data_IF_564665852019
#
_entry.id   IF_564665852019
#
_cell.length_a   1.000
_cell.length_b   1.000
_cell.length_c   1.000
_cell.angle_alpha   90.00
_cell.angle_beta   90.00
_cell.angle_gamma   90.00
#
_symmetry.space_group_name_H-M   'P 1'
#
loop_
_entity.id
_entity.type
_entity.pdbx_description
1 polymer ?
#
# COMPACT_ATOMS: atom_id res chain seq x y z
N UNK A 1 -3.14 -11.12 46.38
CA UNK A 1 -3.48 -12.43 45.21
C UNK A 1 -4.44 -11.56 44.21
N UNK A 2 -4.31 -10.42 43.80
CA UNK A 2 -5.23 -9.56 43.14
C UNK A 2 -5.86 -10.59 41.11
N UNK A 3 -7.04 -11.16 41.41
CA UNK A 3 -7.80 -11.11 40.32
C UNK A 3 -8.00 -10.50 39.10
N UNK A 4 -6.84 -9.41 38.68
CA UNK A 4 -7.18 -8.91 37.46
C UNK A 4 -8.25 -9.86 36.34
N UNK A 5 -9.44 -10.02 36.34
CA UNK A 5 -10.04 -10.56 35.38
C UNK A 5 -9.74 -9.09 33.89
N UNK A 6 -8.50 -9.71 32.88
CA UNK A 6 -8.01 -8.86 32.01
C UNK A 6 -8.94 -9.36 30.88
N UNK A 7 -10.27 -7.98 31.53
CA UNK A 7 -10.75 -7.89 30.09
C UNK A 7 -10.09 -7.75 28.73
N UNK A 8 -10.32 -8.52 27.43
CA UNK A 8 -9.06 -7.86 26.59
C UNK A 8 -10.68 -8.16 25.50
N UNK A 9 -9.96 -6.74 24.13
CA UNK A 9 -10.94 -7.21 23.13
C UNK A 9 -10.79 -8.49 22.65
N UNK A 10 -11.82 -8.65 22.11
CA UNK A 10 -12.36 -9.83 20.87
C UNK A 10 -12.62 -9.33 19.61
N UNK A 11 -12.33 -10.17 18.76
CA UNK A 11 -12.38 -9.62 17.67
C UNK A 11 -13.68 -10.00 16.73
N UNK A 12 -14.76 -9.24 16.73
CA UNK A 12 -16.25 -9.89 16.58
C UNK A 12 -16.35 -9.70 14.38
N UNK A 13 -16.91 -10.70 14.12
CA UNK A 13 -17.21 -10.56 12.93
C UNK A 13 -18.51 -10.62 12.37
N UNK A 14 -19.13 -9.83 11.37
CA UNK A 14 -20.30 -10.08 11.20
C UNK A 14 -20.80 -9.75 9.60
N UNK A 15 -20.90 -10.74 9.21
CA UNK A 15 -21.52 -11.37 7.80
C UNK A 15 -22.70 -10.37 7.07
N UNK A 16 -22.24 -8.80 6.70
CA UNK A 16 -23.63 -8.41 5.74
C UNK A 16 -23.30 -8.61 3.89
N UNK A 17 -24.48 -8.00 3.45
CA UNK A 17 -24.45 -8.37 2.09
C UNK A 17 -23.66 -7.59 1.56
N UNK A 18 -22.96 -6.44 1.97
CA UNK A 18 -21.29 -5.77 1.14
C UNK A 18 -20.26 -6.27 1.62
N UNK A 19 -20.17 -7.38 2.38
CA UNK A 19 -19.25 -8.28 2.71
C UNK A 19 -18.99 -8.23 4.93
N UNK A 20 -17.68 -8.70 4.89
CA UNK A 20 -17.37 -9.18 6.21
C UNK A 20 -17.18 -7.79 7.06
N UNK A 21 -17.87 -7.58 8.07
CA UNK A 21 -17.72 -6.05 8.46
C UNK A 21 -16.91 -6.71 10.13
N UNK A 22 -16.01 -5.89 10.75
CA UNK A 22 -15.52 -6.43 11.27
C UNK A 22 -15.61 -5.22 13.43
N UNK A 23 -15.16 -5.44 13.92
CA UNK A 23 -15.67 -4.72 15.46
C UNK A 23 -14.92 -5.60 16.44
N UNK A 24 -14.05 -4.63 17.21
CA UNK A 24 -13.60 -4.98 18.60
C UNK A 24 -14.96 -5.37 19.57
N UNK A 25 -14.90 -6.13 20.48
CA UNK A 25 -15.83 -6.14 21.49
C UNK A 25 -15.27 -6.48 22.85
N UNK A 26 -16.30 -6.68 24.04
CA UNK A 26 -15.65 -6.82 25.19
C UNK A 26 -16.59 -8.02 25.72
N UNK A 27 -16.06 -9.80 25.81
CA UNK A 27 -16.91 -10.50 26.46
C UNK A 27 -17.59 -9.83 27.72
N UNK A 28 -19.01 -10.08 27.66
CA UNK A 28 -19.86 -9.90 29.30
C UNK A 28 -20.02 -11.46 29.70
N UNK A 29 -18.83 -12.15 29.48
CA UNK A 29 -19.25 -13.62 30.17
C UNK A 29 -20.25 -14.18 28.89
N UNK A 30 -20.43 -15.45 29.75
CA UNK A 30 -20.97 -16.82 28.93
C UNK A 30 -22.70 -16.37 29.39
N UNK A 31 -23.01 -16.65 27.47
CA UNK A 31 -24.70 -16.19 27.40
C UNK A 31 -24.97 -14.79 27.52
N UNK A 32 -24.10 -13.57 27.88
CA UNK A 32 -24.21 -12.48 27.87
C UNK A 32 -24.06 -11.29 26.91
N UNK A 33 -23.40 -12.37 25.61
CA UNK A 33 -23.43 -11.28 24.68
C UNK A 33 -22.07 -10.39 24.87
N UNK A 34 -21.85 -9.42 23.87
CA UNK A 34 -20.75 -8.70 23.61
C UNK A 34 -20.95 -7.52 24.23
N UNK A 35 -20.07 -6.83 24.86
CA UNK A 35 -20.16 -5.09 25.04
C UNK A 35 -19.29 -4.17 24.96
N UNK A 36 -19.48 -2.81 24.82
CA UNK A 36 -18.21 -2.25 24.26
C UNK A 36 -18.08 -2.45 22.76
N UNK A 37 -18.75 -2.31 21.87
CA UNK A 37 -18.31 -2.43 20.74
C UNK A 37 -17.94 -1.19 20.06
N UNK A 38 -16.56 -1.72 18.92
CA UNK A 38 -15.91 -0.39 18.17
C UNK A 38 -15.78 -0.92 17.22
N UNK A 39 -16.42 -0.11 16.11
CA UNK A 39 -16.28 -0.48 14.63
C UNK A 39 -15.13 -0.20 14.29
N UNK A 40 -14.15 -1.76 13.31
CA UNK A 40 -13.46 -1.02 12.61
C UNK A 40 -13.11 -0.66 11.35
N UNK A 41 -14.16 -1.58 10.53
CA UNK A 41 -14.76 -1.53 9.22
C UNK A 41 -14.98 -2.58 8.30
N UNK A 42 -14.82 -2.51 7.08
CA UNK A 42 -14.85 -3.33 6.17
C UNK A 42 -13.30 -4.51 6.12
N UNK A 43 -13.71 -6.25 6.43
CA UNK A 43 -12.56 -6.70 5.70
C UNK A 43 -11.51 -6.38 4.96
N UNK A 44 -12.43 -6.37 3.67
CA UNK A 44 -11.83 -6.41 2.31
C UNK A 44 -11.32 -5.07 2.30
N UNK A 45 -11.11 -3.58 2.55
CA UNK A 45 -10.74 -2.34 3.00
C UNK A 45 -9.77 -2.81 3.70
N UNK A 46 -9.70 -3.12 5.11
CA UNK A 46 -8.63 -4.05 5.76
C UNK A 46 -7.90 -4.10 5.35
N UNK A 47 -7.61 -5.32 4.85
CA UNK A 47 -6.93 -6.39 4.39
C UNK A 47 -5.94 -5.55 3.09
N UNK A 48 -6.70 -5.12 1.96
CA UNK A 48 -5.44 -4.29 1.48
C UNK A 48 -4.99 -3.40 1.44
N UNK A 49 -5.93 -2.28 2.87
CA UNK A 49 -4.69 -1.22 3.62
C UNK A 49 -3.20 -1.77 4.16
N UNK A 50 -3.93 -2.83 4.74
CA UNK A 50 -2.73 -3.50 6.23
C UNK A 50 -2.21 -4.68 5.31
N UNK A 51 -2.16 -4.82 3.81
CA UNK A 51 -1.69 -6.66 2.85
C UNK A 51 -2.30 -7.27 3.76
N UNK A 52 -2.95 -7.69 4.30
CA UNK A 52 -3.53 -9.10 5.24
C UNK A 52 -3.84 -10.31 4.69
N UNK A 53 -3.12 -11.40 4.42
CA UNK A 53 -3.63 -12.32 4.40
C UNK A 53 -4.82 -13.41 5.01
N UNK A 54 -4.81 -12.94 6.42
CA UNK A 54 -6.03 -13.90 7.05
C UNK A 54 -6.40 -12.76 8.10
N UNK A 55 -7.83 -12.89 8.12
CA UNK A 55 -8.68 -11.91 9.35
C UNK A 55 -8.04 -12.37 10.58
N UNK A 56 -8.23 -13.30 11.35
CA UNK A 56 -7.52 -14.09 12.31
C UNK A 56 -6.03 -13.33 12.38
N UNK A 57 -5.21 -13.01 11.90
CA UNK A 57 -3.94 -12.13 12.10
C UNK A 57 -4.49 -10.75 13.08
N UNK A 58 -5.37 -10.17 13.15
CA UNK A 58 -6.08 -9.65 13.91
C UNK A 58 -6.55 -10.30 15.21
N UNK A 59 -7.03 -11.14 15.32
CA UNK A 59 -6.84 -11.70 16.84
C UNK A 59 -5.66 -11.24 18.27
N UNK A 60 -4.42 -11.48 18.08
CA UNK A 60 -3.56 -11.03 18.59
C UNK A 60 -3.38 -9.91 18.99
N UNK A 61 -3.61 -8.98 17.97
CA UNK A 61 -3.80 -7.62 17.67
C UNK A 61 -4.53 -7.13 18.54
N UNK A 62 -6.15 -7.67 18.60
CA UNK A 62 -7.24 -7.21 19.24
C UNK A 62 -7.12 -7.49 21.18
N UNK A 63 -6.51 -8.19 21.10
CA UNK A 63 -5.59 -9.15 22.53
C UNK A 63 -4.67 -7.70 23.41
N UNK A 64 -3.57 -6.97 22.43
CA UNK A 64 -3.04 -5.85 22.97
C UNK A 64 -3.65 -4.88 22.93
N UNK A 65 -4.88 -4.58 22.32
CA UNK A 65 -5.54 -3.01 23.00
C UNK A 65 -5.76 -3.19 24.14
N UNK A 66 -5.57 -2.04 24.69
CA UNK A 66 -5.78 -1.70 26.16
C UNK A 66 -7.74 -1.45 25.83
N UNK A 67 -8.30 -2.08 27.45
CA UNK A 67 -9.00 -1.82 27.45
C UNK A 67 -9.61 -0.28 27.68
N UNK A 68 -10.45 0.33 26.92
CA UNK A 68 -10.48 1.74 27.11
C UNK A 68 -12.28 2.45 27.09
N UNK A 69 -12.96 2.91 27.35
CA UNK A 69 -13.95 3.56 27.53
C UNK A 69 -14.80 4.58 25.99
N UNK A 70 -13.12 5.44 25.34
CA UNK A 70 -13.34 6.08 24.50
C UNK A 70 -12.76 4.95 23.11
N UNK A 71 -13.98 4.87 22.13
CA UNK A 71 -14.05 3.71 21.20
C UNK A 71 -13.30 4.81 20.04
N UNK A 72 -12.89 6.05 19.77
CA UNK A 72 -12.11 6.65 19.08
C UNK A 72 -10.13 6.29 19.50
N UNK A 73 -10.13 6.51 20.66
CA UNK A 73 -8.85 5.72 21.27
C UNK A 73 -8.49 4.58 20.95
N UNK A 74 -9.50 3.44 21.45
CA UNK A 74 -9.34 2.19 20.77
C UNK A 74 -9.02 1.79 19.59
N UNK A 75 -9.94 2.45 18.62
CA UNK A 75 -9.60 2.12 17.47
C UNK A 75 -8.21 2.95 16.54
N UNK A 76 -8.07 3.45 17.17
CA UNK A 76 -6.53 4.25 16.60
C UNK A 76 -5.73 3.64 17.02
N UNK A 77 -5.75 3.14 18.72
CA UNK A 77 -4.49 2.23 18.56
C UNK A 77 -4.52 0.69 18.38
N UNK A 78 -5.50 0.04 17.83
CA UNK A 78 -5.72 -1.00 17.36
C UNK A 78 -4.77 -0.79 16.14
N UNK A 79 -4.90 0.31 15.31
CA UNK A 79 -4.39 0.26 13.57
C UNK A 79 -2.89 1.42 13.70
N UNK A 80 -2.60 1.38 14.91
CA UNK A 80 -1.06 2.09 15.40
C UNK A 80 -0.57 0.64 15.84
N UNK A 81 -1.50 -0.77 16.39
CA UNK A 81 -0.64 -1.99 16.75
C UNK A 81 -0.25 -2.63 15.54
N UNK A 82 -1.59 -2.42 14.43
CA UNK A 82 -1.47 -3.25 13.39
C UNK A 82 -0.39 -2.57 12.34
N UNK A 83 -0.19 -1.32 12.33
CA UNK A 83 1.08 -0.89 11.94
C UNK A 83 2.58 -1.00 11.28
N UNK A 84 3.09 -1.93 12.69
CA UNK A 84 4.32 -2.26 12.61
C UNK A 84 4.46 -3.68 12.38
N UNK A 85 3.88 -4.87 11.61
CA UNK A 85 4.07 -5.96 11.30
C UNK A 85 3.75 -6.12 9.78
N UNK A 86 3.39 -5.00 9.03
CA UNK A 86 3.29 -4.98 8.04
C UNK A 86 4.81 -4.37 7.62
N UNK A 87 5.98 -5.89 7.19
CA UNK A 87 7.06 -5.13 6.31
C UNK A 87 6.38 -5.60 4.83
N UNK A 88 7.02 -4.12 4.66
CA UNK A 88 6.60 -3.55 2.98
C UNK A 88 7.83 -4.94 2.57
N UNK A 89 7.35 -6.08 1.77
CA UNK A 89 8.26 -6.80 1.62
C UNK A 89 8.46 -5.95 -0.24
N UNK A 90 9.07 -5.20 0.11
CA UNK A 90 9.61 -4.39 -1.04
C UNK A 90 10.46 -5.70 -1.86
N UNK A 91 9.36 -6.08 -3.13
CA UNK A 91 10.29 -6.77 -4.11
C UNK A 91 11.54 -6.06 -4.83
N UNK A 92 12.40 -6.58 -4.61
CA UNK A 92 13.80 -5.35 -5.50
C UNK A 92 14.41 -6.36 -6.63
N UNK A 93 13.66 -6.19 -7.57
CA UNK A 93 13.76 -6.97 -8.74
C UNK A 93 15.70 -6.18 -8.78
N UNK A 94 16.83 -7.30 -8.67
CA UNK A 94 18.15 -6.43 -8.72
C UNK A 94 18.36 -6.84 -10.12
N UNK A 95 17.59 -6.97 -10.96
CA UNK A 95 17.74 -6.92 -12.45
C UNK A 95 17.76 -6.12 -12.73
N UNK A 96 16.40 -5.41 -12.23
CA UNK A 96 15.72 -3.59 -12.57
C UNK A 96 16.70 -2.53 -12.44
N UNK A 97 17.50 -3.13 -10.86
CA UNK A 97 18.14 -2.31 -10.47
C UNK A 97 19.58 -1.38 -11.67
N UNK A 98 19.78 -3.06 -11.73
CA UNK A 98 21.43 -2.76 -12.68
C UNK A 98 21.18 -1.95 -14.04
N UNK A 99 19.55 -2.25 -14.73
CA UNK A 99 18.67 -1.36 -15.80
C UNK A 99 18.93 -0.33 -15.41
N UNK A 100 18.51 0.21 -14.38
CA UNK A 100 18.34 1.77 -13.84
C UNK A 100 20.24 2.47 -13.57
N UNK A 101 20.93 1.90 -13.56
CA UNK A 101 22.50 2.16 -13.10
C UNK A 101 23.16 2.19 -14.54
N UNK A 102 22.14 1.33 -15.85
CA UNK A 102 22.80 1.86 -17.39
C UNK A 102 21.90 3.00 -17.67
N UNK A 103 20.96 2.96 -17.09
CA UNK A 103 20.07 4.37 -18.50
C UNK A 103 20.58 5.62 -17.38
N UNK A 104 21.03 5.99 -16.56
CA UNK A 104 21.53 6.46 -15.35
C UNK A 104 22.85 7.11 -15.94
N UNK A 105 23.69 5.56 -16.21
CA UNK A 105 25.30 5.89 -16.81
C UNK A 105 25.34 6.36 -18.71
N UNK A 106 24.27 6.22 -19.11
CA UNK A 106 24.12 6.71 -20.75
C UNK A 106 23.56 8.19 -20.92
N UNK A 107 23.40 9.09 -19.33
CA UNK A 107 22.56 10.12 -19.71
C UNK A 107 22.33 10.76 -20.60
N UNK A 108 21.54 10.00 -20.83
CA UNK A 108 20.31 9.96 -22.57
C UNK A 108 19.89 11.12 -22.38
N UNK A 109 19.69 12.14 -21.34
CA UNK A 109 18.64 13.36 -21.64
C UNK A 109 19.59 14.50 -21.48
N UNK A 110 20.70 14.34 -21.07
CA UNK A 110 21.61 15.61 -21.24
C UNK A 110 21.50 16.71 -21.91
N UNK A 111 21.56 16.34 -23.52
CA UNK A 111 20.60 17.29 -24.13
C UNK A 111 19.74 17.79 -24.60
N UNK A 112 18.56 17.83 -23.17
CA UNK A 112 17.44 17.91 -23.57
C UNK A 112 17.63 19.38 -22.49
N UNK A 113 16.51 20.78 -22.87
CA UNK A 113 15.98 21.23 -22.18
C UNK A 113 15.76 21.02 -20.87
N UNK A 114 15.94 21.88 -19.41
CA UNK A 114 16.00 21.55 -18.37
C UNK A 114 14.20 21.37 -18.29
N UNK A 115 13.51 22.11 -18.82
CA UNK A 115 12.02 22.11 -18.51
C UNK A 115 11.58 21.06 -19.03
N UNK A 116 11.72 19.83 -19.67
CA UNK A 116 11.05 18.75 -20.51
C UNK A 116 11.50 17.51 -19.44
N UNK A 117 13.24 17.23 -19.36
CA UNK A 117 13.70 16.09 -18.41
C UNK A 117 13.49 16.03 -16.60
N UNK A 118 13.00 17.02 -16.14
CA UNK A 118 12.56 16.92 -14.86
C UNK A 118 12.38 15.38 -14.64
N UNK A 119 11.61 14.78 -15.08
CA UNK A 119 11.51 13.44 -14.68
C UNK A 119 10.81 12.57 -16.00
N UNK A 120 11.82 12.49 -17.07
CA UNK A 120 11.57 11.86 -18.15
C UNK A 120 12.63 10.72 -17.55
N UNK A 121 13.92 10.87 -16.80
CA UNK A 121 14.41 9.73 -16.70
C UNK A 121 13.44 8.80 -15.65
N UNK A 122 12.54 9.17 -14.36
CA UNK A 122 12.00 8.27 -13.83
C UNK A 122 10.50 7.82 -14.34
N UNK A 123 10.41 8.24 -15.68
CA UNK A 123 8.64 7.61 -16.56
C UNK A 123 9.87 6.68 -17.45
N UNK A 124 10.80 7.02 -17.94
CA UNK A 124 11.29 5.82 -18.93
C UNK A 124 11.95 4.58 -17.48
N UNK A 125 12.55 4.57 -16.60
CA UNK A 125 12.48 3.70 -15.83
C UNK A 125 11.33 3.01 -15.21
N UNK A 126 10.24 3.30 -15.21
CA UNK A 126 8.85 3.06 -15.04
C UNK A 126 8.55 2.18 -15.87
N UNK A 127 8.33 2.36 -17.46
CA UNK A 127 7.76 2.01 -18.59
C UNK A 127 9.33 0.66 -18.99
N UNK A 128 10.19 0.84 -18.35
CA UNK A 128 11.36 -0.53 -18.55
C UNK A 128 11.06 -1.44 -17.69
N UNK A 129 10.39 -1.11 -16.62
CA UNK A 129 10.21 -1.81 -15.28
C UNK A 129 8.83 -2.74 -15.01
N UNK A 130 8.17 -1.54 -15.73
CA UNK A 130 6.27 -2.27 -15.83
C UNK A 130 6.72 -3.41 -16.87
N UNK A 131 7.42 -3.08 -18.14
CA UNK A 131 7.65 -4.06 -19.45
C UNK A 131 8.32 -5.44 -18.87
N UNK A 132 9.53 -5.12 -18.07
CA UNK A 132 10.03 -6.45 -17.58
C UNK A 132 9.29 -7.59 -16.39
N UNK A 133 8.49 -6.51 -15.37
CA UNK A 133 7.96 -7.53 -14.11
C UNK A 133 6.75 -7.94 -14.71
N UNK A 134 5.68 -7.06 -15.96
CA UNK A 134 4.66 -7.03 -16.16
C UNK A 134 3.95 -7.15 -17.32
N UNK A 135 3.84 -7.53 -18.67
CA UNK A 135 3.80 -7.40 -19.99
C UNK A 135 2.43 -6.81 -19.73
N UNK A 136 1.82 -5.83 -19.33
CA UNK A 136 0.21 -5.63 -19.44
C UNK A 136 0.06 -4.16 -20.50
N UNK A 137 -0.71 -3.84 -20.77
CA UNK A 137 -1.55 -2.51 -21.17
C UNK A 137 -1.02 -1.24 -20.68
N UNK A 138 -0.59 -0.06 -21.06
CA UNK A 138 -0.28 0.38 -20.70
C UNK A 138 -1.07 1.90 -19.76
N UNK A 139 -2.38 1.43 -19.87
CA UNK A 139 -3.47 1.90 -18.72
C UNK A 139 -3.35 0.79 -17.70
N UNK A 140 -3.44 -0.26 -17.63
CA UNK A 140 -2.90 -1.19 -16.48
C UNK A 140 -1.34 -0.63 -16.09
N UNK A 141 -0.65 -0.12 -16.90
CA UNK A 141 0.26 0.17 -16.38
C UNK A 141 0.28 1.22 -15.31
N UNK A 142 -0.13 2.25 -15.75
CA UNK A 142 -0.50 3.99 -15.18
C UNK A 142 -1.44 3.60 -13.90
N UNK A 143 -2.39 2.76 -14.22
CA UNK A 143 -3.08 2.23 -12.46
C UNK A 143 -2.51 2.02 -11.43
N UNK A 144 -1.35 1.14 -11.69
CA UNK A 144 -0.39 0.76 -11.00
C UNK A 144 0.81 1.40 -10.55
N UNK A 145 0.99 2.32 -10.99
CA UNK A 145 2.39 2.66 -10.97
C UNK A 145 2.85 2.90 -9.82
N UNK A 146 2.12 2.70 -8.60
CA UNK A 146 2.96 2.70 -7.12
C UNK A 146 3.30 1.40 -6.64
N UNK A 147 2.85 0.36 -7.24
CA UNK A 147 3.52 -0.91 -7.12
C UNK A 147 4.84 -1.33 -7.43
N UNK A 148 5.65 -0.21 -7.89
CA UNK A 148 7.06 0.01 -8.48
C UNK A 148 8.10 0.33 -7.09
N UNK A 149 9.51 -0.14 -7.34
CA UNK A 149 10.10 0.88 -6.33
C UNK A 149 10.66 2.04 -6.22
N UNK A 150 10.21 2.95 -7.32
CA UNK A 150 9.97 4.34 -7.55
C UNK A 150 8.99 4.66 -7.94
N UNK A 151 7.88 5.35 -6.21
CA UNK A 151 6.37 5.98 -6.76
C UNK A 151 6.80 6.97 -7.89
N UNK A 152 6.17 6.92 -8.27
CA UNK A 152 6.00 8.00 -9.90
C UNK A 152 4.64 9.10 -9.42
N UNK A 153 4.99 10.28 -9.22
CA UNK A 153 3.99 11.53 -8.74
C UNK A 153 3.78 12.18 -9.61
N UNK A 154 3.47 11.52 -10.78
CA UNK A 154 3.08 12.23 -12.14
C UNK A 154 1.78 11.68 -12.74
N UNK A 155 0.77 13.29 -12.88
CA UNK A 155 -0.58 12.91 -13.78
C UNK A 155 -0.29 12.27 -14.85
N UNK A 156 -1.24 11.51 -14.92
CA UNK A 156 -1.70 10.82 -16.30
C UNK A 156 -1.39 11.56 -17.48
N UNK A 157 -1.85 12.96 -18.03
CA UNK A 157 -1.29 13.69 -19.05
C UNK A 157 -0.06 13.99 -19.63
N UNK A 158 0.85 14.25 -18.22
CA UNK A 158 2.04 14.12 -18.00
C UNK A 158 2.92 12.95 -18.08
N UNK A 159 2.35 11.72 -18.35
CA UNK A 159 3.08 11.13 -19.09
C UNK A 159 3.00 10.84 -20.86
N UNK A 160 1.63 11.51 -21.23
CA UNK A 160 1.56 11.41 -22.42
C UNK A 160 2.16 12.08 -23.07
N UNK A 161 2.60 13.46 -22.55
CA UNK A 161 3.52 15.02 -22.66
C UNK A 161 4.62 14.15 -22.72
N UNK A 162 5.43 13.35 -21.95
CA UNK A 162 6.90 12.76 -22.04
C UNK A 162 7.13 11.86 -23.21
N UNK A 163 5.95 11.30 -23.50
CA UNK A 163 6.28 10.44 -25.55
C UNK A 163 6.07 11.19 -25.82
N UNK A 164 5.34 12.62 -26.14
CA UNK A 164 5.40 13.13 -27.36
C UNK A 164 7.09 13.95 -27.25
N UNK A 165 7.35 14.46 -25.67
CA UNK A 165 9.00 14.81 -26.24
C UNK A 165 10.06 13.04 -26.09
N UNK A 166 9.83 12.41 -26.01
CA UNK A 166 10.65 11.09 -26.53
C UNK A 166 10.62 11.38 -27.80
N UNK A 167 9.06 11.34 -28.70
CA UNK A 167 9.51 11.20 -30.14
C UNK A 167 10.10 12.56 -30.52
N UNK A 168 9.85 13.56 -30.27
CA UNK A 168 10.35 15.03 -30.50
C UNK A 168 11.69 15.20 -30.44
N UNK A 169 12.26 14.35 -29.59
CA UNK A 169 13.81 14.43 -29.53
C UNK A 169 14.75 12.99 -29.94
N UNK A 170 13.35 12.01 -30.18
CA UNK A 170 14.00 10.68 -30.79
C UNK A 170 15.66 10.68 -31.19
N UNK A 171 16.15 11.25 -31.77
CA UNK A 171 17.28 11.72 -33.04
C UNK A 171 18.58 12.09 -31.95
N UNK A 172 18.04 13.01 -31.46
CA UNK A 172 19.07 13.28 -30.09
C UNK A 172 19.50 12.59 -29.21
N UNK A 173 17.96 11.65 -28.75
CA UNK A 173 18.57 10.73 -27.66
C UNK A 173 19.22 9.51 -28.30
N UNK A 174 19.12 9.10 -29.49
CA UNK A 174 19.70 8.02 -30.04
C UNK A 174 20.91 8.25 -30.84
N UNK A 175 21.38 9.18 -31.14
CA UNK A 175 22.96 9.87 -31.34
C UNK A 175 23.87 9.71 -30.22
#
# INVERSE_FOLDING_TARGET
MYNINMSNYILYKRKNPKGIYIALGISKGYGKGIGNLVGLGYWEEIKEKYSLQNIDDLKPIARLVPVGEDKIEVKTKFFQLLNPTSVETNVKNVGIELIYKVIKELDLFKGLPKTKHKSLEEVLEFIVATRIIQPRSYICQYKNKNDFLHKIDVKKSSIYNYFDTFLEYKNTILN
#
